data_IF_649860402386
#
_entry.id   IF_649860402386
#
_cell.length_a   1.000
_cell.length_b   1.000
_cell.length_c   1.000
_cell.angle_alpha   90.00
_cell.angle_beta   90.00
_cell.angle_gamma   90.00
#
_symmetry.space_group_name_H-M   'P 1'
#
loop_
_entity.id
_entity.type
_entity.pdbx_description
1 polymer ?
#
# COMPACT_ATOMS: atom_id res chain seq x y z
N UNK A 1 -18.10 -20.77 2.69
CA UNK A 1 -16.65 -21.17 2.50
C UNK A 1 -16.10 -21.42 4.23
N UNK A 2 -15.63 -22.28 4.49
CA UNK A 2 -15.17 -22.31 5.43
C UNK A 2 -13.49 -22.31 6.11
N UNK A 3 -12.79 -21.47 7.05
CA UNK A 3 -11.19 -21.68 6.74
C UNK A 3 -11.29 -22.60 8.22
N UNK A 4 -9.85 -23.97 7.78
CA UNK A 4 -10.09 -24.69 8.95
C UNK A 4 -8.64 -24.23 9.52
N UNK A 5 -7.41 -23.28 8.91
CA UNK A 5 -6.39 -23.36 9.63
C UNK A 5 -5.87 -21.98 9.05
N UNK A 6 -5.04 -21.19 9.66
CA UNK A 6 -3.78 -20.69 8.78
C UNK A 6 -2.40 -20.79 8.99
N UNK A 7 -2.24 -20.71 7.79
CA UNK A 7 -0.56 -20.50 8.04
C UNK A 7 0.27 -19.68 7.71
N UNK A 8 1.05 -19.60 8.51
CA UNK A 8 1.73 -17.89 9.10
C UNK A 8 3.44 -18.68 9.04
N UNK A 9 4.28 -17.41 8.45
CA UNK A 9 5.65 -17.16 8.99
C UNK A 9 6.12 -16.66 10.47
N UNK A 10 7.10 -17.23 11.07
CA UNK A 10 7.42 -16.58 12.67
C UNK A 10 8.29 -16.12 12.51
N UNK A 11 8.98 -14.62 12.19
CA UNK A 11 10.18 -14.30 12.13
C UNK A 11 10.75 -14.39 13.29
N UNK A 12 10.79 -14.50 14.59
CA UNK A 12 11.33 -14.67 15.79
C UNK A 12 11.70 -16.07 16.10
N UNK A 13 11.23 -17.22 15.40
CA UNK A 13 11.86 -18.30 15.24
C UNK A 13 12.31 -18.94 14.03
N UNK A 14 12.34 -18.24 12.91
CA UNK A 14 12.39 -19.39 11.60
C UNK A 14 11.93 -19.69 11.25
N UNK A 15 10.20 -20.14 11.44
CA UNK A 15 9.77 -21.24 11.26
C UNK A 15 8.22 -21.00 10.57
N UNK A 16 7.32 -22.02 10.37
CA UNK A 16 6.38 -21.86 9.40
C UNK A 16 5.46 -22.65 11.06
N UNK A 17 4.68 -22.08 10.84
CA UNK A 17 3.40 -22.27 11.61
C UNK A 17 1.65 -22.03 11.37
N UNK A 18 1.12 -22.39 12.44
CA UNK A 18 -0.60 -22.79 11.85
C UNK A 18 -1.19 -22.24 12.90
N UNK A 19 -2.15 -21.96 12.57
CA UNK A 19 -3.48 -21.53 13.76
C UNK A 19 -4.46 -22.47 13.33
N UNK A 20 -4.99 -23.31 14.04
CA UNK A 20 -6.63 -24.15 13.89
C UNK A 20 -7.60 -23.35 14.51
N UNK A 21 -8.74 -23.22 13.68
CA UNK A 21 -9.87 -22.24 13.22
C UNK A 21 -11.09 -23.27 13.96
N UNK A 22 -11.30 -22.96 15.13
CA UNK A 22 -12.72 -23.44 15.84
C UNK A 22 -13.97 -23.04 14.82
N UNK A 23 -14.78 -23.70 15.30
CA UNK A 23 -16.13 -23.58 14.28
C UNK A 23 -17.14 -22.74 14.62
N UNK A 24 -16.33 -21.54 15.52
CA UNK A 24 -17.46 -20.47 16.37
C UNK A 24 -16.54 -19.36 15.58
N UNK A 25 -14.96 -19.66 15.58
CA UNK A 25 -14.12 -18.32 15.36
C UNK A 25 -14.35 -17.91 13.89
N UNK A 26 -13.99 -16.25 14.08
CA UNK A 26 -14.64 -15.98 12.74
C UNK A 26 -13.11 -15.06 12.03
N UNK A 27 -12.87 -15.50 10.75
CA UNK A 27 -11.67 -15.01 10.20
C UNK A 27 -12.07 -13.66 9.27
N UNK A 28 -11.17 -12.64 9.35
CA UNK A 28 -11.20 -11.77 8.26
C UNK A 28 -10.35 -11.24 7.74
N UNK A 29 -9.91 -11.00 6.28
CA UNK A 29 -9.15 -11.30 5.62
C UNK A 29 -9.00 -9.50 5.01
N UNK A 30 -7.65 -9.06 4.91
CA UNK A 30 -7.76 -7.67 3.99
C UNK A 30 -7.26 -8.39 2.62
N UNK A 31 -7.39 -8.25 1.51
CA UNK A 31 -6.60 -8.78 0.28
C UNK A 31 -6.19 -7.71 -1.07
N UNK A 32 -4.74 -7.72 -0.74
CA UNK A 32 -4.45 -6.30 -1.57
C UNK A 32 -4.36 -5.45 -0.85
N UNK A 33 -2.76 -4.59 -0.92
CA UNK A 33 -3.11 -3.38 -0.16
C UNK A 33 -2.10 -2.38 -0.92
N UNK A 34 -2.80 -1.35 -0.82
CA UNK A 34 -2.64 -0.18 -1.99
C UNK A 34 -1.06 0.79 -1.22
N UNK A 35 -0.16 0.47 -0.33
CA UNK A 35 0.87 0.50 0.03
C UNK A 35 1.81 -0.72 0.14
N UNK A 36 1.70 -2.03 -0.61
CA UNK A 36 2.09 -3.22 -0.94
C UNK A 36 3.09 -2.46 -1.69
N UNK A 37 4.33 -3.21 -1.38
CA UNK A 37 5.79 -3.10 -2.48
C UNK A 37 5.95 -1.45 -2.09
N UNK A 38 5.29 -0.45 -1.61
CA UNK A 38 5.98 0.59 -1.16
C UNK A 38 7.39 0.92 -0.79
N UNK A 39 8.11 1.93 -1.64
CA UNK A 39 9.53 2.08 -1.09
C UNK A 39 10.03 3.55 -0.94
N UNK A 40 10.93 3.79 0.31
CA UNK A 40 11.06 5.00 0.58
C UNK A 40 12.12 6.00 0.14
N UNK A 41 12.17 7.22 -0.26
CA UNK A 41 13.49 7.83 -0.71
C UNK A 41 14.01 8.48 0.79
N UNK A 42 14.91 9.34 0.57
CA UNK A 42 15.63 10.40 1.70
C UNK A 42 15.34 11.82 0.86
N UNK A 43 16.14 12.75 1.38
CA UNK A 43 16.29 14.17 0.91
C UNK A 43 17.22 13.66 -0.42
N UNK A 44 18.26 13.28 -0.27
CA UNK A 44 19.13 13.08 -1.49
C UNK A 44 19.06 11.87 -2.22
N UNK A 45 18.00 11.05 -1.99
CA UNK A 45 18.46 9.56 -2.19
C UNK A 45 16.93 9.08 -2.87
N UNK A 46 16.87 8.56 -3.92
CA UNK A 46 15.32 8.51 -4.51
C UNK A 46 15.11 7.19 -4.41
N UNK A 47 13.92 7.02 -3.82
CA UNK A 47 13.27 5.55 -3.72
C UNK A 47 13.80 4.65 -4.44
N UNK A 48 13.17 3.03 -3.89
CA UNK A 48 13.89 2.25 -4.70
C UNK A 48 12.53 2.24 -6.18
N UNK A 49 12.93 1.68 -7.63
CA UNK A 49 12.00 1.70 -8.90
C UNK A 49 11.24 0.79 -8.14
N UNK A 50 9.95 1.10 -8.77
CA UNK A 50 8.73 0.20 -9.14
C UNK A 50 8.82 -1.35 -9.16
N UNK A 51 8.19 -2.21 -8.53
CA UNK A 51 8.25 -3.24 -8.36
C UNK A 51 7.92 -4.28 -9.72
N UNK A 52 8.60 -4.80 -9.98
CA UNK A 52 8.01 -6.09 -11.40
C UNK A 52 7.41 -6.69 -10.65
N UNK A 53 5.73 -7.39 -11.50
CA UNK A 53 4.83 -8.36 -11.17
C UNK A 53 5.38 -9.59 -10.89
N UNK A 54 6.40 -10.00 -10.26
CA UNK A 54 7.56 -11.29 -9.72
C UNK A 54 7.88 -10.58 -8.22
N UNK A 55 8.65 -9.68 -8.45
CA UNK A 55 9.18 -8.86 -7.22
C UNK A 55 7.62 -8.71 -6.00
N UNK A 56 6.46 -8.34 -6.79
CA UNK A 56 5.41 -8.03 -6.28
C UNK A 56 4.50 -9.23 -5.14
N UNK A 57 4.98 -10.04 -6.19
CA UNK A 57 4.33 -11.90 -5.43
C UNK A 57 5.62 -12.25 -4.23
N UNK A 58 6.93 -11.87 -4.01
CA UNK A 58 7.88 -12.20 -3.27
C UNK A 58 8.23 -10.65 -2.81
N UNK A 59 7.23 -10.02 -2.36
CA UNK A 59 7.48 -8.84 -1.34
C UNK A 59 7.10 -9.10 -0.10
N UNK A 60 8.28 -8.97 0.84
CA UNK A 60 8.34 -9.30 2.33
C UNK A 60 6.85 -9.32 2.72
N UNK A 61 5.51 -8.04 2.83
CA UNK A 61 4.71 -7.95 3.14
C UNK A 61 3.40 -9.30 2.70
N UNK A 62 4.22 -9.74 1.87
CA UNK A 62 3.33 -11.07 1.27
C UNK A 62 1.80 -11.05 1.31
N UNK A 63 1.53 -9.28 0.65
CA UNK A 63 0.19 -8.93 0.59
C UNK A 63 -0.51 -9.68 -0.84
N UNK A 64 0.40 -9.99 -2.01
CA UNK A 64 -0.23 -9.67 -3.19
C UNK A 64 0.02 -11.71 -3.36
N UNK A 65 0.84 -12.11 -2.82
CA UNK A 65 0.68 -13.67 -2.23
C UNK A 65 0.23 -14.07 -1.59
N UNK A 66 -0.33 -13.96 -0.16
CA UNK A 66 -1.55 -14.55 -0.23
C UNK A 66 -2.94 -14.43 -0.27
N UNK A 67 -3.22 -13.38 -1.60
CA UNK A 67 -4.02 -13.18 -2.44
C UNK A 67 -4.00 -14.14 -3.69
N UNK A 68 -2.92 -14.10 -4.22
CA UNK A 68 -2.82 -15.05 -5.43
C UNK A 68 -2.89 -16.43 -5.31
N UNK A 69 -2.33 -16.91 -3.67
CA UNK A 69 -2.68 -18.11 -3.64
C UNK A 69 -3.93 -18.52 -3.03
N UNK A 70 -5.07 -17.85 -2.53
CA UNK A 70 -6.26 -17.94 -2.59
C UNK A 70 -6.83 -18.04 -3.75
N UNK A 71 -6.56 -17.26 -4.93
CA UNK A 71 -6.99 -17.10 -6.11
C UNK A 71 -6.57 -18.07 -6.87
N UNK A 72 -5.87 -19.22 -6.65
CA UNK A 72 -4.98 -20.12 -7.17
C UNK A 72 -5.54 -21.49 -7.54
N UNK A 73 -6.33 -21.93 -8.41
CA UNK A 73 -7.05 -23.38 -8.44
C UNK A 73 -6.32 -24.27 -8.12
N UNK A 74 -4.98 -24.63 -7.92
CA UNK A 74 -4.22 -25.50 -7.52
C UNK A 74 -3.68 -25.48 -6.00
N UNK A 75 -4.11 -24.30 -5.37
CA UNK A 75 -4.17 -23.97 -4.22
C UNK A 75 -5.53 -24.05 -3.29
N UNK A 76 -6.26 -23.87 -3.84
CA UNK A 76 -7.59 -23.50 -3.70
C UNK A 76 -9.14 -23.84 -4.45
N UNK A 77 -8.73 -25.54 -4.99
CA UNK A 77 -9.41 -26.31 -6.58
C UNK A 77 -11.39 -25.68 -6.01
N UNK A 78 -11.56 -25.55 -4.51
CA UNK A 78 -12.95 -25.26 -4.24
C UNK A 78 -13.78 -24.17 -4.52
N UNK A 79 -12.34 -23.39 -4.31
CA UNK A 79 -13.07 -21.92 -3.74
C UNK A 79 -12.39 -20.75 -4.58
N UNK A 80 -11.63 -20.96 -5.35
CA UNK A 80 -10.46 -19.67 -5.67
C UNK A 80 -11.61 -18.94 -7.06
N UNK A 81 -12.15 -19.26 -7.36
CA UNK A 81 -13.21 -18.11 -8.16
C UNK A 81 -14.01 -17.07 -7.59
N UNK A 82 -14.05 -17.32 -5.97
CA UNK A 82 -14.78 -16.64 -5.31
C UNK A 82 -13.69 -14.95 -4.66
N UNK A 83 -12.27 -15.54 -4.86
CA UNK A 83 -11.38 -14.76 -4.22
C UNK A 83 -10.81 -13.40 -5.67
N UNK A 84 -11.59 -13.47 -7.12
CA UNK A 84 -11.59 -12.80 -8.14
C UNK A 84 -9.91 -12.99 -8.62
N UNK A 85 -9.35 -11.81 -9.22
CA UNK A 85 -8.18 -11.80 -10.11
C UNK A 85 -6.99 -10.53 -9.56
N UNK A 86 -6.07 -10.92 -8.56
CA UNK A 86 -5.32 -10.30 -8.02
C UNK A 86 -4.49 -9.82 -8.94
N UNK A 87 -3.75 -10.46 -10.08
CA UNK A 87 -2.95 -10.21 -11.07
C UNK A 87 -3.58 -8.56 -11.52
N UNK A 88 -4.52 -8.31 -11.82
CA UNK A 88 -5.30 -7.26 -12.26
C UNK A 88 -4.21 -5.96 -11.84
N UNK A 89 -4.44 -6.17 -10.46
CA UNK A 89 -3.76 -4.84 -9.53
C UNK A 89 -2.28 -5.12 -9.48
N UNK A 90 -1.64 -5.82 -9.16
CA UNK A 90 0.14 -6.23 -8.98
C UNK A 90 1.00 -6.08 -10.08
N UNK A 91 0.02 -6.47 -11.42
CA UNK A 91 0.83 -6.57 -12.48
C UNK A 91 1.09 -5.39 -13.17
N UNK A 92 0.02 -4.27 -12.77
CA UNK A 92 -0.75 -3.11 -13.88
C UNK A 92 0.24 -1.63 -12.64
N UNK A 93 1.49 -1.63 -12.36
CA UNK A 93 1.96 -1.08 -11.32
C UNK A 93 2.00 0.27 -12.25
N UNK A 94 2.26 0.38 -13.43
CA UNK A 94 2.39 1.73 -14.61
C UNK A 94 1.09 2.47 -14.45
N UNK A 95 0.18 1.71 -14.14
CA UNK A 95 -1.57 2.60 -14.00
C UNK A 95 -2.04 2.69 -13.00
N UNK A 96 -1.03 2.54 -11.59
CA UNK A 96 -1.97 2.35 -10.34
C UNK A 96 -0.88 3.25 -9.46
N UNK A 97 0.31 3.50 -10.04
CA UNK A 97 1.64 4.06 -9.05
C UNK A 97 1.04 5.36 -8.61
N UNK A 98 0.96 6.09 -7.76
CA UNK A 98 1.57 7.15 -7.52
C UNK A 98 2.71 7.24 -6.41
N UNK A 99 3.33 9.04 -6.53
CA UNK A 99 4.64 9.27 -5.84
C UNK A 99 4.08 10.31 -4.97
N UNK A 100 4.44 10.02 -3.49
CA UNK A 100 4.06 11.22 -2.27
C UNK A 100 5.35 11.53 -1.90
N UNK A 101 5.29 12.79 -0.81
CA UNK A 101 6.58 12.89 -0.31
C UNK A 101 6.01 13.35 0.95
N UNK A 102 6.39 13.75 1.98
CA UNK A 102 6.67 14.75 3.08
C UNK A 102 8.07 15.76 3.22
N UNK A 103 7.66 16.92 3.36
CA UNK A 103 8.91 17.58 4.04
C UNK A 103 8.68 18.57 5.53
N UNK A 104 9.49 17.89 6.40
CA UNK A 104 9.49 18.81 7.37
C UNK A 104 10.26 19.68 7.87
N UNK A 105 9.74 21.54 7.73
CA UNK A 105 10.64 22.45 7.66
C UNK A 105 10.85 22.77 8.94
N UNK A 106 12.23 23.49 9.27
CA UNK A 106 12.75 24.07 10.81
C UNK A 106 11.94 25.24 10.70
N UNK A 107 11.29 26.05 9.94
CA UNK A 107 10.65 27.49 10.18
C UNK A 107 9.31 27.10 9.05
N UNK A 108 8.72 28.40 9.58
CA UNK A 108 6.88 28.31 9.04
C UNK A 108 6.99 29.23 7.77
N UNK A 109 7.88 30.32 7.47
CA UNK A 109 7.93 31.08 6.73
C UNK A 109 7.56 30.75 4.89
N UNK A 110 7.83 29.49 4.80
CA UNK A 110 7.25 28.67 3.90
C UNK A 110 5.85 28.96 3.23
N UNK A 111 5.48 28.46 4.54
CA UNK A 111 3.72 27.98 5.11
C UNK A 111 3.30 29.35 5.09
N UNK A 112 3.52 30.24 5.78
CA UNK A 112 2.31 31.89 5.71
C UNK A 112 2.65 32.18 4.22
N UNK A 113 3.78 32.66 3.46
CA UNK A 113 3.58 32.21 2.17
C UNK A 113 3.02 31.91 1.08
N UNK A 114 2.86 30.53 1.20
CA UNK A 114 1.79 29.80 0.62
C UNK A 114 0.67 29.93 1.13
N UNK A 115 0.21 30.06 2.08
CA UNK A 115 -1.10 30.81 3.24
C UNK A 115 -1.67 31.88 2.50
N UNK A 116 -1.07 32.82 2.64
CA UNK A 116 -0.93 34.41 1.81
C UNK A 116 -1.41 34.46 0.31
N UNK A 117 -0.82 33.52 -0.52
CA UNK A 117 -1.23 33.23 -1.85
C UNK A 117 -2.22 32.14 -1.89
N UNK A 118 -2.28 31.98 -1.53
CA UNK A 118 -3.64 30.57 -1.81
C UNK A 118 -4.92 31.16 -0.80
N UNK A 119 -4.78 31.89 0.43
CA UNK A 119 -6.10 32.01 0.88
C UNK A 119 -6.05 30.68 1.83
N UNK A 120 -5.70 29.45 1.67
CA UNK A 120 -5.82 28.36 2.55
C UNK A 120 -4.94 28.56 3.85
N UNK A 121 -6.02 28.53 4.62
CA UNK A 121 -5.52 28.43 6.04
C UNK A 121 -4.95 27.05 6.79
N UNK A 122 -4.19 26.99 7.43
CA UNK A 122 -3.63 25.62 7.83
C UNK A 122 -4.69 24.73 8.51
N UNK A 123 -4.71 23.81 8.02
CA UNK A 123 -6.32 22.79 9.06
C UNK A 123 -7.36 22.79 7.93
N UNK A 124 -7.65 24.41 7.71
CA UNK A 124 -8.83 24.22 6.91
C UNK A 124 -9.02 24.33 5.55
N UNK A 125 -8.01 23.83 4.86
CA UNK A 125 -8.88 23.28 3.35
C UNK A 125 -8.02 22.36 3.14
N UNK A 126 -8.85 22.08 1.60
CA UNK A 126 -8.36 20.38 0.82
C UNK A 126 -6.84 20.86 0.24
N UNK A 127 -6.25 20.00 -0.68
CA UNK A 127 -5.00 19.92 -1.33
C UNK A 127 -5.08 20.97 -2.40
N UNK A 128 -4.05 21.52 -2.57
CA UNK A 128 -3.21 22.77 -3.55
C UNK A 128 -3.18 22.36 -4.79
N UNK A 129 -3.34 22.23 -5.93
CA UNK A 129 -3.17 21.79 -6.74
C UNK A 129 -2.54 23.17 -8.06
N UNK A 130 -0.90 22.37 -8.33
CA UNK A 130 -0.68 23.27 -9.81
C UNK A 130 -1.14 23.01 -10.98
N UNK A 131 -2.10 23.25 -11.42
CA UNK A 131 -2.75 22.53 -12.42
C UNK A 131 -1.77 23.06 -13.48
N UNK A 132 -0.83 23.74 -13.74
CA UNK A 132 0.12 23.96 -15.20
C UNK A 132 0.81 22.95 -14.72
N UNK A 133 1.62 22.16 -14.15
CA UNK A 133 2.31 21.18 -13.26
C UNK A 133 2.53 20.09 -14.48
N UNK A 134 3.40 19.96 -14.77
CA UNK A 134 3.66 18.64 -16.21
C UNK A 134 3.83 17.20 -14.60
N UNK A 135 3.53 17.61 -13.94
CA UNK A 135 3.63 16.26 -12.91
C UNK A 135 2.04 16.16 -12.28
N UNK A 136 0.62 17.13 -12.87
CA UNK A 136 -0.32 18.02 -11.94
C UNK A 136 0.18 17.33 -10.14
N UNK A 137 1.24 18.32 -9.63
CA UNK A 137 1.22 18.00 -8.47
C UNK A 137 0.26 18.63 -7.40
N UNK A 138 -0.29 17.55 -6.80
CA UNK A 138 -0.92 18.69 -5.29
C UNK A 138 -0.01 18.52 -3.88
N UNK A 139 -0.06 19.99 -3.34
CA UNK A 139 0.40 19.74 -1.93
C UNK A 139 -0.36 20.19 -1.44
N UNK A 140 -0.45 19.66 0.42
CA UNK A 140 -1.01 19.80 1.19
C UNK A 140 -0.04 20.25 2.52
N UNK A 141 -1.05 21.20 3.56
CA UNK A 141 -0.12 21.67 4.57
C UNK A 141 -1.35 20.98 5.92
N UNK A 142 -0.36 19.47 6.76
CA UNK A 142 -0.89 19.58 7.73
C UNK A 142 -0.41 20.59 8.98
N UNK A 143 -1.30 20.37 9.84
CA UNK A 143 -0.71 21.00 11.56
C UNK A 143 -0.88 19.55 12.42
N UNK A 144 1.27 19.64 12.63
CA UNK A 144 1.46 18.75 13.98
C UNK A 144 1.41 19.14 14.63
#
# INVERSE_FOLDING_TARGET
MTVSEIHYYAPTHGDHALIHIQKDDLVFLTLGSMTSCSSLGTNSTSPSPLPTPAESLTSPDGTWRLWSSLADPKVNPHHFSKFGNPSNFYSRVSESNWLSFTVTLKNGEFLKRLEGWTGNAAGTGALITFKDSAWLMSISRSVV
#
